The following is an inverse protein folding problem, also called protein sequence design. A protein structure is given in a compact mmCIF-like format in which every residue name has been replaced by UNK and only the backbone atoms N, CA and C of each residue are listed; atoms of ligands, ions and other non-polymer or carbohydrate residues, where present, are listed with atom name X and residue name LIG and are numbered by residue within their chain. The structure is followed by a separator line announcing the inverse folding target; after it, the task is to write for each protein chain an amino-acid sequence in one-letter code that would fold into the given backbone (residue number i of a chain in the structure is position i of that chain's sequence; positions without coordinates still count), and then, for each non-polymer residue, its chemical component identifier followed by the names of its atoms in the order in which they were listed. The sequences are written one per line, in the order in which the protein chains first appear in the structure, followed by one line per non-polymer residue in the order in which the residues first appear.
data_IF_649866819019
#
_entry.id   IF_649866819019
#
_cell.length_a   1.000
_cell.length_b   1.000
_cell.length_c   1.000
_cell.angle_alpha   90.00
_cell.angle_beta   90.00
_cell.angle_gamma   90.00
#
_symmetry.space_group_name_H-M   'P 1'
#
loop_
_entity.id
_entity.type
_entity.pdbx_description
1 polymer ?
#
# COMPACT_ATOMS: atom_id res chain seq x y z
N UNK A 1 1.22 4.69 20.07
CA UNK A 1 0.44 4.62 19.67
C UNK A 1 0.45 4.45 18.11
N UNK A 2 0.97 4.05 17.32
CA UNK A 2 0.52 3.88 16.05
C UNK A 2 -0.56 3.15 15.33
N UNK A 3 -1.56 4.32 15.51
CA UNK A 3 -2.68 3.79 14.86
C UNK A 3 -2.37 3.48 13.31
N UNK A 4 -2.16 2.21 12.84
CA UNK A 4 -2.48 2.16 11.46
C UNK A 4 -3.57 2.49 11.00
N UNK A 5 -3.64 2.77 9.81
CA UNK A 5 -4.92 3.03 8.91
C UNK A 5 -5.91 1.86 8.83
N UNK A 6 -7.13 1.93 9.18
CA UNK A 6 -7.95 0.68 9.49
C UNK A 6 -8.30 -0.16 7.97
N UNK A 7 -8.18 0.28 6.74
CA UNK A 7 -8.08 -0.58 5.26
C UNK A 7 -6.39 -0.72 5.46
N UNK A 8 -5.78 -1.02 5.86
CA UNK A 8 -4.43 -1.68 5.99
C UNK A 8 -4.17 -2.77 5.19
N UNK A 9 -5.16 -3.90 5.85
CA UNK A 9 -5.19 -5.43 5.52
C UNK A 9 -5.68 -5.75 4.27
N UNK A 10 -6.52 -4.63 3.68
CA UNK A 10 -7.04 -4.55 2.28
C UNK A 10 -6.34 -4.31 1.44
N UNK A 11 -5.79 -2.94 1.62
CA UNK A 11 -4.94 -2.55 0.74
C UNK A 11 -3.40 -3.26 0.43
N UNK A 12 -3.19 -4.16 1.72
CA UNK A 12 -1.93 -5.26 1.73
C UNK A 12 -2.41 -5.91 0.77
N UNK A 13 -3.42 -6.59 0.85
CA UNK A 13 -4.28 -8.31 0.10
C UNK A 13 -4.27 -7.41 -1.25
N UNK A 14 -4.52 -6.23 -2.21
CA UNK A 14 -4.72 -5.25 -2.67
C UNK A 14 -3.46 -5.35 -3.66
N UNK A 15 -2.12 -5.01 -2.99
CA UNK A 15 -0.78 -5.28 -3.37
C UNK A 15 -0.01 -6.27 -3.31
N UNK A 16 -0.44 -7.23 -2.80
CA UNK A 16 0.11 -8.32 -2.31
C UNK A 16 0.89 -9.07 -3.82
N UNK A 17 2.43 -9.06 -3.49
CA UNK A 17 2.81 -9.85 -5.25
C UNK A 17 2.86 -9.45 -6.58
N UNK A 18 2.18 -7.89 -6.90
CA UNK A 18 1.94 -7.15 -7.95
C UNK A 18 2.29 -5.82 -7.45
N UNK A 19 3.06 -4.77 -8.63
CA UNK A 19 2.79 -3.41 -8.44
C UNK A 19 1.24 -2.92 -9.13
N UNK A 20 1.10 -1.85 -8.27
CA UNK A 20 -0.43 -1.28 -8.67
C UNK A 20 -0.36 0.15 -8.15
N UNK A 21 -1.42 0.92 -9.33
CA UNK A 21 -1.13 2.06 -9.05
C UNK A 21 -2.34 2.97 -7.89
N UNK A 22 -2.17 3.96 -7.56
CA UNK A 22 -3.40 4.21 -6.47
C UNK A 22 -4.50 4.17 -6.74
N UNK A 23 -5.02 4.64 -8.20
CA UNK A 23 -6.15 4.22 -8.87
C UNK A 23 -6.69 2.64 -8.57
N UNK A 24 -6.25 1.64 -9.28
CA UNK A 24 -6.31 0.46 -9.00
C UNK A 24 -6.78 -0.14 -7.88
N UNK A 25 -6.00 0.60 -6.92
CA UNK A 25 -5.79 0.28 -5.16
C UNK A 25 -6.88 0.46 -4.91
N UNK A 26 -7.48 1.98 -5.05
CA UNK A 26 -8.86 2.45 -4.58
C UNK A 26 -10.02 1.73 -5.08
N UNK A 27 -9.67 1.65 -6.21
CA UNK A 27 -11.30 0.72 -7.11
C UNK A 27 -10.80 -0.85 -6.60
N UNK A 28 -10.08 -1.57 -5.76
CA UNK A 28 -9.80 -2.94 -5.32
C UNK A 28 -10.43 -2.83 -3.96
N UNK A 29 -10.45 -1.54 -3.38
CA UNK A 29 -10.83 -1.23 -1.51
C UNK A 29 -11.91 -0.50 -1.77
N UNK A 30 -12.39 -0.28 -2.50
CA UNK A 30 -13.41 0.79 -2.28
C UNK A 30 -12.97 2.17 -1.55
N UNK A 31 -12.21 2.71 -1.69
CA UNK A 31 -11.16 3.65 -0.54
C UNK A 31 -11.41 4.90 -1.73
N UNK A 32 -11.41 5.53 -0.95
CA UNK A 32 -10.44 7.27 -1.90
C UNK A 32 -9.36 6.75 -2.53
N UNK A 33 -9.04 7.75 -3.46
CA UNK A 33 -7.73 7.76 -4.30
C UNK A 33 -6.78 8.53 -3.32
N UNK A 34 -7.74 9.70 -2.75
CA UNK A 34 -6.61 10.50 -1.29
C UNK A 34 -6.37 9.26 -0.12
N UNK A 35 -7.28 8.73 -0.11
CA UNK A 35 -6.97 7.80 1.40
C UNK A 35 -5.99 6.79 1.04
N UNK A 36 -6.06 6.60 -0.24
CA UNK A 36 -4.94 5.54 -0.75
C UNK A 36 -3.69 5.94 -0.95
N UNK A 37 -3.54 7.18 -1.25
CA UNK A 37 -2.21 7.91 -1.33
C UNK A 37 -1.97 7.91 -0.11
N UNK A 38 -2.44 8.72 0.96
CA UNK A 38 -1.89 9.31 2.00
C UNK A 38 -1.46 8.19 2.60
N UNK A 39 -1.89 6.87 2.76
CA UNK A 39 -1.90 5.50 3.47
C UNK A 39 -0.42 5.05 2.76
N UNK A 40 -0.11 5.07 1.42
CA UNK A 40 1.18 4.60 0.30
C UNK A 40 2.44 5.65 0.91
N UNK A 41 1.75 6.89 0.64
CA UNK A 41 3.37 7.76 1.56
C UNK A 41 3.67 7.95 2.99
N UNK A 42 2.60 7.35 3.71
CA UNK A 42 2.61 7.00 4.99
C UNK A 42 3.72 5.71 5.53
N UNK A 43 3.45 4.68 4.60
CA UNK A 43 3.68 3.66 4.40
C UNK A 43 5.77 3.40 3.83
N UNK A 44 5.49 4.44 2.89
CA UNK A 44 7.23 4.56 1.97
C UNK A 44 7.74 5.46 2.91
N UNK A 45 7.48 6.45 3.66
CA UNK A 45 7.75 7.73 4.35
C UNK A 45 8.47 7.00 5.76
N UNK A 46 7.54 6.33 6.75
CA UNK A 46 7.51 6.05 7.82
C UNK A 46 8.00 5.18 8.26
N UNK A 47 8.05 3.83 7.32
CA UNK A 47 7.63 2.27 7.36
C UNK A 47 9.04 1.55 6.71
N UNK A 48 9.09 2.40 5.31
CA UNK A 48 9.59 1.82 4.50
C UNK A 48 8.84 0.75 3.41
N UNK A 49 7.79 0.33 4.15
CA UNK A 49 6.72 -0.78 3.57
C UNK A 49 6.41 -1.00 2.27
N UNK A 50 6.19 0.02 1.65
CA UNK A 50 5.84 0.66 -0.12
C UNK A 50 7.02 1.43 -0.80
N UNK A 51 7.59 1.10 -1.80
CA UNK A 51 8.38 2.32 -2.87
C UNK A 51 7.07 2.07 -4.19
N UNK A 52 7.58 3.54 -4.58
CA UNK A 52 6.50 4.19 -5.45
C UNK A 52 7.87 4.63 -6.85
N UNK A 53 7.40 3.85 -7.83
CA UNK A 53 8.20 3.82 -9.12
C UNK A 53 6.99 4.41 -9.98
N UNK A 54 7.54 6.26 -11.10
CA UNK A 54 7.30 6.46 -11.81
C UNK A 54 6.98 5.59 -12.98
N UNK A 55 5.96 5.15 -13.84
CA UNK A 55 5.80 4.48 -14.83
C UNK A 55 4.80 4.92 -15.74
N UNK A 56 5.49 6.34 -16.42
CA UNK A 56 5.09 6.82 -17.78
C UNK A 56 4.03 7.93 -17.15
N UNK A 57 2.79 8.03 -17.08
CA UNK A 57 2.34 9.24 -16.30
C UNK A 57 1.97 8.89 -15.03
N UNK A 58 1.45 7.33 -14.82
CA UNK A 58 1.05 6.89 -13.46
C UNK A 58 2.36 6.78 -11.96
N UNK A 59 1.85 6.87 -10.88
CA UNK A 59 2.76 6.30 -10.01
C UNK A 59 2.46 5.07 -9.61
N UNK A 60 2.97 3.98 -9.92
CA UNK A 60 3.11 2.10 -9.40
C UNK A 60 3.52 2.28 -8.23
N UNK A 61 3.02 1.31 -7.19
CA UNK A 61 3.22 1.14 -5.75
C UNK A 61 3.27 -0.40 -5.70
N UNK A 62 4.76 -0.82 -5.30
CA UNK A 62 5.41 -2.40 -4.45
C UNK A 62 5.35 -2.28 -3.28
N UNK A 63 5.23 -3.44 -2.81
CA UNK A 63 5.47 -3.78 -1.53
C UNK A 63 7.06 -4.00 -1.62
N UNK A 64 7.53 -4.02 -0.34
CA UNK A 64 9.02 -3.78 -0.09
C UNK A 64 9.55 -4.87 0.68
N UNK A 65 10.85 -5.56 0.31
CA UNK A 65 10.76 -6.90 1.28
C UNK A 65 10.27 -7.15 2.95
N UNK A 66 10.82 -5.87 3.36
CA UNK A 66 10.14 -4.92 5.05
C UNK A 66 8.16 -5.11 5.07
N UNK A 67 7.82 -4.42 4.21
CA UNK A 67 6.22 -4.37 4.06
C UNK A 67 5.72 -5.60 3.98
N UNK A 68 6.08 -6.31 2.83
CA UNK A 68 5.77 -7.73 2.64
C UNK A 68 5.84 -8.90 3.69
N UNK A 69 6.66 -9.10 4.89
CA UNK A 69 6.76 -9.91 5.72
C UNK A 69 6.29 -9.09 6.88
N UNK A 70 6.34 -8.03 7.18
CA UNK A 70 5.81 -7.24 8.55
C UNK A 70 4.18 -7.32 8.09
N UNK A 71 3.78 -6.67 6.69
CA UNK A 71 2.07 -6.99 6.48
C UNK A 71 1.93 -8.57 6.37
N UNK A 72 2.23 -9.26 6.25
CA UNK A 72 2.27 -10.83 6.02
C UNK A 72 2.40 -11.40 7.53
N UNK A 73 2.50 -10.59 8.72
CA UNK A 73 3.16 -11.55 9.61
C UNK A 73 1.66 -10.38 10.24
N UNK A 74 1.50 -9.24 10.07
CA UNK A 74 0.24 -9.23 11.01
C UNK A 74 -0.69 -9.35 10.27
N UNK A 75 -1.30 -9.20 9.14
CA UNK A 75 -2.62 -9.58 8.35
C UNK A 75 -2.85 -10.71 6.93
N UNK A 76 -1.71 -11.32 7.50
CA UNK A 76 -1.40 -12.57 6.16
C UNK A 76 -2.12 -14.42 7.04
N UNK A 77 -2.65 -13.98 8.36
CA UNK A 77 -3.05 -14.59 8.67
C UNK A 77 -4.42 -15.28 8.15
#
# INVERSE_FOLDING_TARGET
MNDLPEHTSDLFKAMRGKSETTKSLAKKTKLDEEQVEETLRQWQSERSWVESEPKGKDQVWRLTDVGENTLTTQYGA
#
